data_IF_008618346215
#
_entry.id   IF_008618346215
#
_cell.length_a   1.000
_cell.length_b   1.000
_cell.length_c   1.000
_cell.angle_alpha   90.00
_cell.angle_beta   90.00
_cell.angle_gamma   90.00
#
_symmetry.space_group_name_H-M   'P 1'
#
loop_
_entity.id
_entity.type
_entity.pdbx_description
1 polymer ?
#
# COMPACT_ATOMS: atom_id res chain seq x y z
N UNK A 1 -2.51 -8.26 18.59
CA UNK A 1 -3.41 -9.31 18.55
C UNK A 1 -3.18 -10.49 19.13
N UNK A 2 -3.89 -11.45 19.31
CA UNK A 2 -3.65 -12.94 19.40
C UNK A 2 -3.92 -14.30 18.91
N UNK A 3 -4.53 -14.30 17.48
CA UNK A 3 -4.15 -14.46 16.21
C UNK A 3 -4.59 -13.19 15.30
N UNK A 4 -3.62 -13.82 13.86
CA UNK A 4 -3.37 -13.62 12.80
C UNK A 4 -3.84 -14.48 11.76
N UNK A 5 -4.63 -13.78 10.52
CA UNK A 5 -5.51 -15.07 9.54
C UNK A 5 -4.91 -14.22 8.35
N UNK A 6 -3.62 -14.15 7.93
CA UNK A 6 -2.98 -13.84 6.69
C UNK A 6 -4.11 -14.10 5.25
N UNK A 7 -4.49 -13.41 4.63
CA UNK A 7 -5.18 -13.78 3.08
C UNK A 7 -3.89 -13.63 1.79
N UNK A 8 -2.75 -12.91 2.39
CA UNK A 8 -1.43 -13.01 1.44
C UNK A 8 -0.25 -13.21 2.24
N UNK A 9 0.39 -14.21 1.96
CA UNK A 9 1.77 -13.99 3.12
C UNK A 9 3.07 -14.90 2.07
N UNK A 10 4.19 -14.12 1.94
CA UNK A 10 4.97 -15.23 1.67
C UNK A 10 5.41 -16.81 2.30
N UNK A 11 5.44 -17.73 2.04
CA UNK A 11 5.35 -18.99 2.45
C UNK A 11 6.57 -18.78 3.71
N UNK A 12 6.59 -19.12 5.08
CA UNK A 12 7.52 -18.75 6.11
C UNK A 12 7.16 -17.58 6.58
N UNK A 13 6.88 -15.84 6.36
CA UNK A 13 6.64 -14.85 6.75
C UNK A 13 5.53 -14.55 7.51
N UNK A 14 4.70 -15.80 7.81
CA UNK A 14 3.00 -15.39 8.30
C UNK A 14 3.40 -15.36 10.03
N UNK A 15 4.43 -15.41 10.47
CA UNK A 15 4.09 -14.84 11.89
C UNK A 15 4.52 -13.54 12.60
N UNK A 16 4.62 -12.33 11.94
CA UNK A 16 4.67 -11.29 11.91
C UNK A 16 3.71 -10.41 12.50
N UNK A 17 3.23 -10.60 14.61
CA UNK A 17 2.38 -10.04 14.57
C UNK A 17 2.23 -8.40 14.17
N UNK A 18 3.00 -7.91 13.77
CA UNK A 18 3.04 -6.48 13.26
C UNK A 18 2.95 -6.18 12.21
N UNK A 19 2.60 -7.00 11.41
CA UNK A 19 2.19 -7.29 10.19
C UNK A 19 0.33 -6.10 9.68
N UNK A 20 -0.52 -6.34 10.59
CA UNK A 20 -1.12 -5.39 10.66
C UNK A 20 -0.78 -4.36 10.48
N UNK A 21 -0.16 -3.89 11.88
CA UNK A 21 0.44 -2.32 12.14
C UNK A 21 1.15 -1.51 10.69
N UNK A 22 1.90 -2.67 9.91
CA UNK A 22 2.41 -2.37 8.83
C UNK A 22 0.90 -2.19 7.72
N UNK A 23 0.30 -2.78 7.60
CA UNK A 23 -0.83 -2.51 6.57
C UNK A 23 -1.78 -1.30 6.93
N UNK A 24 -2.14 -1.22 7.98
CA UNK A 24 -2.99 -0.30 8.86
C UNK A 24 -1.74 1.38 8.47
N UNK A 25 -0.77 1.24 8.42
CA UNK A 25 0.17 2.45 8.16
C UNK A 25 0.37 2.72 7.16
N UNK A 26 0.70 1.81 5.69
CA UNK A 26 0.61 1.90 4.39
C UNK A 26 -0.78 2.46 3.80
N UNK A 27 -1.76 1.96 4.57
CA UNK A 27 -3.42 2.58 4.30
C UNK A 27 -3.27 4.10 4.71
N UNK A 28 -2.98 4.52 6.01
CA UNK A 28 -3.19 5.60 6.34
C UNK A 28 -2.10 6.47 5.23
N UNK A 29 -1.19 6.03 5.18
CA UNK A 29 -0.12 7.02 4.28
C UNK A 29 -0.41 7.48 3.08
N UNK A 30 -1.52 6.28 2.08
CA UNK A 30 -1.74 6.46 1.09
C UNK A 30 -2.98 7.52 1.04
N UNK A 31 -3.84 7.48 2.23
CA UNK A 31 -4.69 8.21 2.36
C UNK A 31 -4.37 9.65 2.49
N UNK A 32 -3.09 9.94 3.37
CA UNK A 32 -2.52 11.01 3.86
C UNK A 32 -1.95 11.63 1.86
N UNK A 33 -1.20 10.51 1.11
CA UNK A 33 -0.18 11.17 -0.25
C UNK A 33 -1.71 11.67 -0.96
N UNK A 34 -2.54 10.91 -0.91
CA UNK A 34 -3.61 10.67 -1.96
C UNK A 34 -3.89 12.39 -2.46
N UNK A 35 -4.82 13.14 -1.46
CA UNK A 35 -4.57 14.91 -2.04
C UNK A 35 -3.22 15.55 -2.54
N UNK A 36 -2.61 14.65 -1.71
CA UNK A 36 -1.05 15.98 -2.03
C UNK A 36 -0.42 15.77 -3.50
N UNK A 37 -0.78 14.85 -4.04
CA UNK A 37 -0.35 14.07 -5.37
C UNK A 37 -1.05 14.71 -6.37
N UNK A 38 -0.61 15.16 -7.43
CA UNK A 38 -1.59 15.80 -8.66
C UNK A 38 -2.14 14.60 -9.63
N UNK A 39 -1.12 13.42 -10.03
CA UNK A 39 -1.46 12.39 -10.96
C UNK A 39 -1.17 11.03 -10.14
N UNK A 40 -1.33 9.91 -10.86
CA UNK A 40 -1.10 8.53 -10.13
C UNK A 40 0.62 8.42 -10.14
N UNK A 41 1.39 8.99 -10.92
CA UNK A 41 2.89 8.74 -11.28
C UNK A 41 3.04 9.55 -9.74
N UNK A 42 3.29 10.67 -9.46
CA UNK A 42 3.06 11.54 -7.79
C UNK A 42 3.16 10.58 -7.18
N UNK A 43 1.65 9.96 -6.95
CA UNK A 43 1.43 9.57 -5.82
C UNK A 43 1.95 8.19 -5.46
N UNK A 44 2.75 7.55 -6.78
CA UNK A 44 3.68 6.24 -6.43
C UNK A 44 4.91 6.64 -6.14
N UNK A 45 4.95 7.89 -6.58
CA UNK A 45 6.59 7.82 -6.31
C UNK A 45 6.88 8.21 -5.13
N UNK A 46 5.42 9.02 -4.25
CA UNK A 46 5.52 9.41 -2.96
C UNK A 46 5.80 8.31 -2.10
N UNK A 47 4.12 7.36 -2.55
CA UNK A 47 4.73 5.83 -1.46
C UNK A 47 5.33 5.08 -1.88
N UNK A 48 6.60 4.75 -2.79
CA UNK A 48 7.71 4.70 -3.27
C UNK A 48 9.40 4.65 -2.64
N UNK A 49 8.77 5.86 -2.27
CA UNK A 49 10.08 7.05 -0.97
C UNK A 49 9.53 6.53 0.16
N UNK A 50 8.45 6.39 0.92
CA UNK A 50 8.04 5.97 2.07
C UNK A 50 8.40 4.57 2.42
N UNK A 51 7.64 3.44 1.49
CA UNK A 51 7.77 2.20 1.34
C UNK A 51 9.07 1.09 -0.07
N UNK A 52 10.14 2.03 0.11
CA UNK A 52 11.08 1.25 -0.49
C UNK A 52 10.90 -0.32 -1.02
N UNK A 53 10.95 -0.68 0.11
CA UNK A 53 10.58 -2.16 0.25
C UNK A 53 9.75 -2.98 -0.15
N UNK A 54 8.18 -2.21 -0.15
CA UNK A 54 6.88 -3.08 -0.27
C UNK A 54 6.88 -3.59 -1.11
N UNK A 55 6.63 -4.54 -1.79
CA UNK A 55 6.20 -5.44 -2.57
C UNK A 55 5.11 -4.88 -3.58
N UNK A 56 5.02 -5.95 -4.62
CA UNK A 56 3.69 -5.30 -5.82
C UNK A 56 3.14 -4.29 -6.18
N UNK A 57 4.57 -3.59 -7.35
CA UNK A 57 4.56 -2.57 -8.48
C UNK A 57 3.07 -2.43 -8.24
N UNK A 58 2.46 -3.42 -9.45
CA UNK A 58 1.44 -3.33 -9.96
C UNK A 58 0.11 -2.80 -8.80
N UNK A 59 0.14 -3.17 -7.98
CA UNK A 59 -1.18 -2.84 -6.68
C UNK A 59 -1.38 -1.54 -6.54
N UNK A 60 0.21 -1.02 -6.36
CA UNK A 60 0.11 0.20 -5.98
C UNK A 60 0.22 1.32 -7.39
N UNK A 61 -0.02 0.87 -8.91
CA UNK A 61 0.14 1.45 -10.01
C UNK A 61 -1.49 1.68 -9.94
N UNK A 62 -2.12 0.45 -9.89
CA UNK A 62 -3.83 0.15 -10.16
C UNK A 62 -4.40 0.94 -9.51
N UNK A 63 -4.08 1.11 -7.87
CA UNK A 63 -4.72 1.30 -6.37
C UNK A 63 -4.74 3.22 -6.66
N UNK A 64 -3.19 3.67 -7.61
CA UNK A 64 -3.04 5.15 -7.77
C UNK A 64 -3.62 5.64 -8.51
N UNK A 65 -4.00 4.97 -9.82
CA UNK A 65 -4.56 5.32 -10.84
C UNK A 65 -6.03 5.53 -10.72
N UNK A 66 -6.89 4.51 -9.79
CA UNK A 66 -8.19 4.46 -9.45
C UNK A 66 -8.14 6.03 -8.46
N UNK A 67 -7.50 5.83 -7.38
CA UNK A 67 -8.03 7.12 -6.36
C UNK A 67 -7.68 8.20 -7.09
N UNK A 68 -6.97 8.27 -8.37
CA UNK A 68 -7.11 9.53 -8.68
C UNK A 68 -7.91 9.84 -10.10
N UNK A 69 -8.57 8.88 -9.80
CA UNK A 69 -9.87 8.96 -11.10
C UNK A 69 -9.60 8.48 -12.76
N UNK A 70 -7.95 8.42 -12.89
CA UNK A 70 -7.47 8.00 -14.32
C UNK A 70 -7.37 6.66 -14.47
N UNK A 71 -8.09 5.50 -13.62
CA UNK A 71 -8.66 4.54 -14.10
C UNK A 71 -10.15 4.29 -13.48
N UNK A 72 -10.83 4.15 -14.17
CA UNK A 72 -12.62 3.57 -13.83
C UNK A 72 -12.44 1.86 -13.45
N UNK A 73 -12.62 1.85 -12.01
CA UNK A 73 -13.16 0.60 -11.93
C UNK A 73 -14.33 -0.06 -12.40
#
# INVERSE_FOLDING_TARGET
PSVIVPGHAIVGDVADIDSPAFTAKYIRDFDIETPKAKNSTDLIAAMTALYPKAGSVTSLEISAKVAKGELKW
#
